data_IF_453560004753
#
_entry.id   IF_453560004753
#
_cell.length_a   1.000
_cell.length_b   1.000
_cell.length_c   1.000
_cell.angle_alpha   90.00
_cell.angle_beta   90.00
_cell.angle_gamma   90.00
#
_symmetry.space_group_name_H-M   'P 1'
#
loop_
_entity.id
_entity.type
_entity.pdbx_description
1 polymer ?
#
# COMPACT_ATOMS: atom_id res chain seq x y z
N UNK A 1 24.65 4.49 3.89
CA UNK A 1 23.53 3.88 3.74
C UNK A 1 23.69 3.32 2.45
N UNK A 2 23.68 1.91 2.58
CA UNK A 2 23.94 0.95 1.37
C UNK A 2 22.80 -0.01 1.27
N UNK A 3 21.79 0.50 0.18
CA UNK A 3 20.90 -0.31 -0.65
C UNK A 3 21.32 -1.53 -1.24
N UNK A 4 20.52 -2.81 -0.66
CA UNK A 4 20.76 -4.06 -1.82
C UNK A 4 19.09 -4.52 -2.41
N UNK A 5 19.37 -4.74 -3.85
CA UNK A 5 18.16 -5.33 -4.35
C UNK A 5 17.96 -6.61 -3.90
N UNK A 6 17.07 -7.16 -3.78
CA UNK A 6 16.56 -8.76 -3.99
C UNK A 6 15.30 -8.82 -4.13
N UNK A 7 15.59 -9.18 -5.73
CA UNK A 7 15.27 -9.31 -6.67
C UNK A 7 13.79 -9.88 -6.86
N UNK A 8 12.50 -9.06 -7.53
CA UNK A 8 11.00 -9.83 -7.66
C UNK A 8 11.03 -11.25 -7.77
N UNK A 9 9.47 -11.82 -7.23
CA UNK A 9 7.93 -10.97 -7.22
C UNK A 9 6.98 -11.33 -6.14
N UNK A 10 7.43 -10.70 -5.02
CA UNK A 10 5.81 -10.22 -4.24
C UNK A 10 6.51 -9.24 -2.93
N UNK A 11 5.87 -7.91 -3.78
CA UNK A 11 6.44 -6.94 -3.22
C UNK A 11 7.93 -6.06 -3.22
N UNK A 12 8.41 -5.24 -3.94
CA UNK A 12 9.63 -4.49 -4.57
C UNK A 12 9.99 -4.35 -2.85
N UNK A 13 11.27 -5.35 -2.44
CA UNK A 13 11.88 -5.20 -1.10
C UNK A 13 13.13 -4.15 -1.09
N UNK A 14 13.56 -3.24 -1.23
CA UNK A 14 14.47 -1.99 -0.83
C UNK A 14 14.90 -2.38 0.93
N UNK A 15 16.34 -3.10 1.11
CA UNK A 15 16.58 -2.89 2.31
C UNK A 15 18.22 -1.78 2.76
N UNK A 16 18.46 -2.36 3.77
CA UNK A 16 20.21 -1.54 3.78
C UNK A 16 20.33 -1.17 5.63
N UNK A 17 21.66 -0.70 5.86
CA UNK A 17 21.93 0.25 6.84
C UNK A 17 21.49 1.66 7.10
N UNK A 18 21.47 1.90 7.81
CA UNK A 18 21.50 3.17 8.39
C UNK A 18 22.18 3.82 10.21
N UNK A 19 22.94 4.90 10.12
CA UNK A 19 23.40 4.79 11.54
C UNK A 19 21.91 5.23 12.37
N UNK A 20 22.37 4.99 13.86
CA UNK A 20 21.72 5.04 14.64
C UNK A 20 20.35 6.53 15.19
N UNK A 21 21.18 7.50 14.37
CA UNK A 21 20.47 8.71 14.25
C UNK A 21 19.47 9.02 13.33
N UNK A 22 19.37 7.88 12.78
CA UNK A 22 18.20 7.87 11.40
C UNK A 22 16.78 7.08 12.10
N UNK A 23 16.09 7.77 11.88
CA UNK A 23 14.61 7.10 12.70
C UNK A 23 13.81 6.71 11.35
N UNK A 24 13.28 7.26 10.67
CA UNK A 24 12.56 6.82 9.44
C UNK A 24 13.72 6.68 8.20
N UNK A 25 12.94 5.86 6.92
CA UNK A 25 13.15 6.50 5.67
C UNK A 25 12.00 6.52 5.15
N UNK A 26 12.28 7.41 3.80
CA UNK A 26 11.28 7.79 3.11
C UNK A 26 11.93 7.53 1.67
N UNK A 27 10.62 7.31 0.44
CA UNK A 27 10.90 7.49 -0.61
C UNK A 27 10.84 8.94 -1.28
N UNK A 28 11.00 9.88 -1.83
CA UNK A 28 10.49 10.82 -2.58
C UNK A 28 9.22 10.37 -3.50
N UNK A 29 7.93 11.33 -3.36
CA UNK A 29 7.15 10.39 -4.60
C UNK A 29 6.29 9.65 -4.37
N UNK A 30 6.74 8.65 -2.92
CA UNK A 30 6.08 7.37 -2.47
C UNK A 30 5.39 7.40 -1.10
N UNK A 31 4.60 8.22 -0.90
CA UNK A 31 3.82 8.43 0.79
C UNK A 31 3.54 6.96 1.35
N UNK A 32 3.01 5.82 0.02
CA UNK A 32 2.64 4.41 0.63
C UNK A 32 3.64 3.67 1.31
N UNK A 33 4.99 4.08 0.96
CA UNK A 33 6.31 3.17 1.68
C UNK A 33 5.90 3.00 2.92
N UNK A 34 6.45 2.45 3.34
CA UNK A 34 6.51 1.80 4.80
C UNK A 34 8.07 1.56 5.12
N UNK A 35 8.40 2.21 6.36
CA UNK A 35 9.74 1.45 6.79
C UNK A 35 9.51 0.34 8.08
N UNK A 36 10.13 -0.93 7.80
CA UNK A 36 10.50 -1.78 8.73
C UNK A 36 12.03 -1.33 9.30
N UNK A 37 12.52 -1.74 10.79
CA UNK A 37 13.47 -2.06 11.38
C UNK A 37 13.97 -3.42 11.61
N UNK A 38 14.10 -4.03 10.94
CA UNK A 38 14.15 -5.86 11.70
C UNK A 38 15.50 -6.11 12.06
N UNK A 39 16.51 -4.90 12.45
CA UNK A 39 17.81 -4.89 13.50
C UNK A 39 17.93 -3.08 13.64
N UNK A 40 18.58 -3.00 14.43
CA UNK A 40 19.07 -1.90 15.48
C UNK A 40 19.33 -0.77 14.51
N UNK A 41 20.38 -1.12 13.13
CA UNK A 41 20.55 -0.17 12.18
C UNK A 41 20.01 -1.11 10.27
N UNK A 42 19.34 -2.04 10.83
CA UNK A 42 18.91 -2.60 9.99
C UNK A 42 17.73 -2.23 9.07
N UNK A 43 17.47 -1.55 7.84
CA UNK A 43 15.80 -1.25 7.95
C UNK A 43 15.41 -2.10 6.43
N UNK A 44 14.14 -2.16 6.32
CA UNK A 44 13.67 -2.37 4.95
C UNK A 44 11.93 -1.63 4.64
N UNK A 45 11.86 -1.29 3.53
CA UNK A 45 10.84 -0.78 3.02
C UNK A 45 10.20 -1.80 2.12
N UNK A 46 8.63 -1.35 2.52
CA UNK A 46 7.60 -2.40 1.76
C UNK A 46 6.65 -1.38 1.41
N UNK A 47 5.95 -1.60 0.87
CA UNK A 47 4.56 -1.38 0.07
C UNK A 47 4.91 -0.14 -1.06
N UNK A 48 6.16 -0.22 -1.37
CA UNK A 48 6.15 0.84 -2.79
C UNK A 48 5.89 0.06 -4.06
N UNK A 49 4.86 0.99 -4.85
CA UNK A 49 4.07 0.83 -5.78
C UNK A 49 4.80 1.30 -6.97
N UNK A 50 4.89 0.49 -8.18
CA UNK A 50 5.53 0.94 -9.24
C UNK A 50 5.30 0.24 -10.74
N UNK A 51 4.79 0.79 -11.47
CA UNK A 51 4.86 0.10 -12.85
C UNK A 51 6.04 -0.74 -13.20
N UNK A 52 5.76 -1.80 -14.03
CA UNK A 52 6.65 -2.47 -14.92
C UNK A 52 7.74 -1.35 -15.65
N UNK A 53 9.38 -1.83 -15.46
CA UNK A 53 10.42 -0.91 -15.80
C UNK A 53 11.11 -0.48 -15.13
N UNK A 54 11.84 0.37 -15.56
CA UNK A 54 13.32 1.01 -14.62
C UNK A 54 13.17 2.06 -14.31
N UNK A 55 13.30 2.19 -12.54
CA UNK A 55 12.60 3.73 -12.00
C UNK A 55 13.66 3.99 -11.16
N UNK A 56 13.76 5.51 -10.84
CA UNK A 56 15.22 6.11 -10.49
C UNK A 56 14.73 6.75 -9.00
N UNK A 57 14.66 6.03 -7.87
CA UNK A 57 14.23 6.66 -6.39
C UNK A 57 15.04 7.29 -5.25
N UNK A 58 14.09 8.18 -5.08
CA UNK A 58 15.65 8.85 -4.07
C UNK A 58 14.92 8.75 -2.41
N UNK A 59 16.17 7.90 -1.72
CA UNK A 59 15.55 7.61 -0.45
C UNK A 59 16.13 8.52 0.58
N UNK A 60 15.68 9.38 1.03
CA UNK A 60 15.74 10.34 2.43
C UNK A 60 15.44 10.04 3.89
N UNK A 61 17.04 9.84 4.39
CA UNK A 61 16.84 9.67 5.58
C UNK A 61 16.23 10.56 6.70
N UNK A 62 15.16 10.28 7.44
CA UNK A 62 14.97 11.35 8.57
C UNK A 62 14.97 11.00 10.18
N UNK A 63 15.44 12.01 10.93
CA UNK A 63 15.82 11.99 12.19
C UNK A 63 13.99 11.58 13.29
N UNK A 64 14.53 11.90 14.51
CA UNK A 64 13.12 11.59 15.43
C UNK A 64 12.62 12.75 15.48
N UNK A 65 12.79 14.27 14.76
CA UNK A 65 11.79 15.25 14.56
C UNK A 65 11.01 15.19 12.98
N UNK A 66 11.38 14.29 12.53
CA UNK A 66 10.87 14.21 11.05
C UNK A 66 11.78 15.06 10.01
N UNK A 67 12.91 15.36 10.34
CA UNK A 67 13.72 16.30 9.35
C UNK A 67 14.55 15.73 8.81
N UNK A 68 15.35 15.77 7.27
CA UNK A 68 15.87 15.01 6.93
C UNK A 68 17.37 15.32 7.70
N UNK A 69 18.06 14.16 8.07
CA UNK A 69 19.06 13.78 8.88
C UNK A 69 20.24 13.94 8.64
N UNK A 70 20.22 15.25 8.17
CA UNK A 70 21.66 15.89 8.29
C UNK A 70 22.01 16.70 9.06
N UNK A 71 22.64 15.94 10.14
CA UNK A 71 23.58 16.54 11.05
C UNK A 71 24.90 16.67 10.42
N UNK A 72 26.01 17.33 11.47
CA UNK A 72 27.39 17.69 11.16
C UNK A 72 27.96 16.47 11.38
N UNK A 73 27.38 15.05 11.67
CA UNK A 73 27.79 13.97 11.33
C UNK A 73 28.09 12.86 10.37
N UNK A 74 26.64 13.59 9.94
CA UNK A 74 25.73 12.32 8.65
C UNK A 74 24.72 13.72 7.72
N UNK A 75 26.12 13.36 6.60
CA UNK A 75 25.95 13.77 5.62
C UNK A 75 25.17 13.53 4.45
N UNK A 76 24.15 12.77 4.83
CA UNK A 76 23.05 12.01 3.70
C UNK A 76 21.82 12.82 3.14
N UNK A 77 22.95 12.50 1.48
CA UNK A 77 22.14 13.48 0.70
C UNK A 77 21.07 12.16 0.39
N UNK A 78 20.03 12.84 -0.33
CA UNK A 78 19.54 11.62 -1.35
C UNK A 78 20.00 10.78 -1.67
N UNK A 79 19.89 9.25 -1.71
CA UNK A 79 20.69 8.03 -2.12
C UNK A 79 19.49 8.06 -3.15
N UNK A 80 20.05 7.94 -4.36
CA UNK A 80 19.56 7.41 -6.15
C UNK A 80 19.54 6.08 -5.61
N UNK A 81 18.38 5.02 -5.92
CA UNK A 81 18.57 3.56 -6.08
C UNK A 81 17.65 3.76 -7.37
N UNK A 82 18.97 2.24 -8.19
CA UNK A 82 17.84 2.09 -9.49
C UNK A 82 16.83 0.85 -9.34
N UNK A 83 15.78 0.91 -9.57
CA UNK A 83 15.04 -0.55 -9.48
C UNK A 83 14.89 -1.05 -11.04
N UNK A 84 14.20 -2.03 -11.07
CA UNK A 84 13.74 -2.76 -12.57
C UNK A 84 12.71 -3.67 -11.76
N UNK A 85 11.49 -3.39 -12.32
CA UNK A 85 10.26 -4.25 -11.89
C UNK A 85 10.43 -5.09 -13.22
N UNK A 86 10.38 -6.49 -13.41
CA UNK A 86 10.14 -7.15 -14.52
C UNK A 86 8.25 -7.24 -14.85
N UNK A 87 8.42 -7.00 -16.30
CA UNK A 87 6.80 -7.02 -16.84
C UNK A 87 5.75 -6.00 -15.92
N UNK A 88 4.46 -6.31 -16.04
CA UNK A 88 3.07 -5.69 -15.67
C UNK A 88 3.06 -6.12 -14.11
N UNK A 89 3.13 -5.28 -13.19
CA UNK A 89 2.74 -4.88 -11.57
C UNK A 89 1.14 -5.80 -11.18
N UNK A 90 0.28 -6.60 -10.52
CA UNK A 90 -0.83 -6.78 -10.35
C UNK A 90 -1.68 -5.40 -9.49
N UNK A 91 -2.49 -4.78 -10.06
CA UNK A 91 -3.34 -4.07 -8.96
C UNK A 91 -3.56 -3.75 -7.97
N UNK A 92 -3.56 -2.57 -7.32
CA UNK A 92 -3.62 -2.49 -5.71
C UNK A 92 -5.23 -2.31 -5.27
N UNK A 93 -5.88 -3.25 -4.81
CA UNK A 93 -7.06 -2.79 -4.64
C UNK A 93 -7.36 -2.03 -3.13
N UNK A 94 -7.58 -1.27 -2.81
CA UNK A 94 -8.48 -0.29 -1.89
C UNK A 94 -9.62 0.21 -1.68
N UNK A 95 -10.11 -0.74 -0.11
CA UNK A 95 -11.59 -1.05 -0.16
C UNK A 95 -11.62 -0.47 1.32
N UNK A 96 -13.00 0.66 0.92
CA UNK A 96 -13.46 1.60 2.28
C UNK A 96 -14.93 0.95 2.56
N UNK A 97 -15.35 1.09 3.69
CA UNK A 97 -16.51 0.64 4.19
C UNK A 97 -17.16 2.36 4.64
N UNK A 98 -18.87 2.25 4.56
CA UNK A 98 -19.72 3.26 5.13
C UNK A 98 -20.95 2.03 5.90
N UNK A 99 -21.19 1.70 7.72
CA UNK A 99 -19.67 2.67 8.44
C UNK A 99 -18.50 2.38 7.84
N UNK A 100 -17.35 2.90 8.85
CA UNK A 100 -15.82 2.78 8.63
C UNK A 100 -15.70 1.66 9.77
N UNK A 101 -16.49 1.41 10.71
CA UNK A 101 -16.55 0.13 11.73
C UNK A 101 -16.71 -1.34 11.09
N UNK A 102 -16.95 -1.36 10.20
CA UNK A 102 -17.52 -2.41 9.56
C UNK A 102 -18.72 -3.52 10.06
N UNK A 103 -19.25 -2.75 10.52
CA UNK A 103 -20.40 -3.54 11.41
C UNK A 103 -21.48 -2.31 11.51
N UNK A 104 -22.56 -3.13 10.79
CA UNK A 104 -24.00 -2.95 10.39
C UNK A 104 -25.31 -3.75 11.24
N UNK A 105 -25.96 -2.98 11.62
CA UNK A 105 -27.51 -3.87 12.24
C UNK A 105 -28.05 -4.81 11.02
N UNK A 106 -28.18 -5.98 11.25
CA UNK A 106 -29.00 -6.79 10.12
C UNK A 106 -30.15 -5.83 9.90
N UNK A 107 -30.36 -6.02 8.46
CA UNK A 107 -31.28 -5.41 7.12
C UNK A 107 -30.64 -4.16 7.05
N UNK A 108 -30.25 -3.26 7.42
CA UNK A 108 -29.03 -2.14 7.09
C UNK A 108 -28.30 -2.17 5.99
N UNK A 109 -27.96 -0.98 5.43
CA UNK A 109 -27.23 -1.26 4.24
C UNK A 109 -25.51 -1.07 4.66
N UNK A 110 -24.62 -1.58 4.12
CA UNK A 110 -23.19 -1.41 3.63
C UNK A 110 -23.10 -1.13 2.88
N UNK A 111 -22.06 0.26 2.98
CA UNK A 111 -21.88 0.63 1.73
C UNK A 111 -20.40 0.61 1.53
N UNK A 112 -19.67 -0.22 0.14
CA UNK A 112 -18.49 0.22 0.06
C UNK A 112 -17.80 0.48 -0.87
N UNK A 113 -16.53 0.79 -1.11
CA UNK A 113 -16.03 1.60 -1.99
C UNK A 113 -14.63 1.22 -2.32
N UNK A 114 -14.15 0.63 -3.24
CA UNK A 114 -13.01 0.30 -3.93
C UNK A 114 -12.16 1.25 -5.03
N UNK A 115 -13.09 2.04 -5.28
CA UNK A 115 -12.55 3.45 -6.15
C UNK A 115 -11.51 3.87 -6.24
N UNK A 116 -10.67 3.58 -5.02
CA UNK A 116 -9.40 3.75 -4.47
C UNK A 116 -8.03 2.98 -5.09
N UNK A 117 -8.81 1.91 -5.65
CA UNK A 117 -7.64 0.73 -6.15
C UNK A 117 -7.55 1.34 -7.51
N UNK A 118 -6.07 0.85 -7.62
CA UNK A 118 -5.35 1.36 -8.83
C UNK A 118 -4.39 0.22 -9.23
N UNK A 119 -4.21 0.46 -11.06
CA UNK A 119 -3.00 -0.24 -11.75
C UNK A 119 -1.72 0.20 -11.22
N UNK A 120 -0.92 0.09 -11.37
CA UNK A 120 0.79 0.90 -11.36
C UNK A 120 0.45 1.35 -13.01
N UNK A 121 0.55 0.50 -13.71
CA UNK A 121 0.52 0.89 -15.07
C UNK A 121 -0.84 1.59 -15.63
N UNK A 122 -1.50 2.42 -14.71
CA UNK A 122 -2.80 3.26 -15.01
C UNK A 122 -3.47 2.76 -15.79
N UNK A 123 -3.73 1.11 -15.76
CA UNK A 123 -4.65 0.20 -16.31
C UNK A 123 -6.12 0.83 -15.93
N UNK A 124 -6.97 1.02 -16.55
CA UNK A 124 -8.37 1.16 -16.12
C UNK A 124 -8.82 -0.28 -15.42
N UNK A 125 -9.42 -0.22 -14.00
CA UNK A 125 -9.91 -1.39 -13.45
C UNK A 125 -11.38 -1.92 -13.49
N UNK A 126 -11.63 -3.31 -13.55
CA UNK A 126 -12.89 -3.59 -13.82
C UNK A 126 -13.30 -3.92 -11.96
N UNK A 127 -14.69 -3.97 -11.86
CA UNK A 127 -14.63 -4.13 -10.24
C UNK A 127 -16.25 -5.49 -10.32
N UNK A 128 -15.79 -6.67 -9.42
CA UNK A 128 -16.50 -7.72 -9.21
C UNK A 128 -16.51 -8.01 -7.13
N UNK A 129 -18.09 -8.02 -7.14
CA UNK A 129 -18.09 -7.99 -5.61
C UNK A 129 -18.81 -9.49 -5.30
N UNK A 130 -18.18 -9.80 -4.10
CA UNK A 130 -18.73 -10.80 -3.70
C UNK A 130 -18.86 -11.11 -1.99
N UNK A 131 -19.25 -11.93 -1.45
CA UNK A 131 -19.44 -12.01 0.04
C UNK A 131 -19.74 -13.37 0.44
N UNK A 132 -19.59 -13.71 1.70
CA UNK A 132 -19.76 -14.86 2.18
C UNK A 132 -19.97 -14.78 3.58
N UNK A 133 -21.13 -15.17 4.13
CA UNK A 133 -22.39 -15.96 3.54
C UNK A 133 -22.74 -14.74 2.21
N UNK A 134 -23.42 -14.87 1.25
CA UNK A 134 -24.09 -14.10 0.71
C UNK A 134 -24.62 -12.86 1.36
N UNK A 135 -25.24 -12.01 1.10
CA UNK A 135 -25.89 -10.86 1.38
C UNK A 135 -27.26 -11.12 0.64
N UNK A 136 -28.48 -10.33 1.41
CA UNK A 136 -29.96 -10.82 0.49
C UNK A 136 -29.78 -9.63 -0.50
N UNK A 137 -28.99 -9.05 -0.27
CA UNK A 137 -29.28 -7.62 -1.81
C UNK A 137 -27.53 -7.54 -2.01
N UNK A 138 -27.33 -6.71 -3.17
CA UNK A 138 -26.30 -6.17 -3.54
C UNK A 138 -27.20 -5.44 -4.82
N UNK A 139 -26.33 -4.13 -4.40
CA UNK A 139 -26.78 -2.77 -5.96
C UNK A 139 -25.31 -2.35 -6.12
N UNK A 140 -24.99 -1.66 -6.98
CA UNK A 140 -24.25 -0.84 -7.09
C UNK A 140 -24.51 0.26 -7.62
N UNK A 141 -23.88 1.45 -7.99
CA UNK A 141 -24.36 2.71 -8.24
C UNK A 141 -23.28 3.56 -9.40
N UNK A 142 -22.19 2.73 -8.96
CA UNK A 142 -21.20 3.32 -10.06
C UNK A 142 -19.97 2.06 -10.19
N UNK A 143 -19.16 2.21 -10.62
CA UNK A 143 -18.03 1.40 -10.56
C UNK A 143 -17.07 1.49 -9.43
N UNK A 144 -16.62 0.39 -9.02
CA UNK A 144 -16.21 0.07 -7.94
C UNK A 144 -16.61 0.65 -6.62
N UNK A 145 -18.24 1.01 -6.75
CA UNK A 145 -19.35 1.08 -5.51
C UNK A 145 -20.54 0.00 -5.21
N UNK A 146 -20.30 -0.49 -4.31
CA UNK A 146 -21.40 -1.68 -3.74
C UNK A 146 -22.21 -1.12 -2.37
N UNK A 147 -23.32 -1.79 -2.42
CA UNK A 147 -24.23 -1.52 -1.34
C UNK A 147 -24.53 -3.45 -1.11
N UNK A 148 -24.39 -3.95 0.19
CA UNK A 148 -24.77 -4.92 0.86
C UNK A 148 -25.73 -4.89 1.86
N UNK A 149 -27.11 -5.70 1.60
CA UNK A 149 -27.93 -5.62 2.59
C UNK A 149 -27.97 -7.34 3.03
N UNK A 150 -27.38 -7.31 4.65
CA UNK A 150 -27.41 -8.66 4.93
C UNK A 150 -28.37 -8.72 6.40
N UNK A 151 -29.53 -9.67 6.21
CA UNK A 151 -31.14 -9.96 6.97
C UNK A 151 -30.22 -10.81 7.74
N UNK A 152 -29.31 -11.90 8.03
CA UNK A 152 -29.37 -12.14 8.92
C UNK A 152 -27.27 -11.62 9.60
N UNK A 153 -27.63 -11.95 10.98
CA UNK A 153 -26.54 -11.61 12.20
C UNK A 153 -25.19 -12.65 11.48
N UNK A 154 -24.16 -12.09 11.87
CA UNK A 154 -22.96 -13.06 11.47
C UNK A 154 -21.89 -11.86 10.47
N UNK A 155 -20.62 -12.80 10.96
CA UNK A 155 -19.46 -12.41 10.12
C UNK A 155 -19.28 -12.52 8.68
N UNK A 156 -18.73 -11.49 7.47
CA UNK A 156 -19.52 -11.87 5.89
C UNK A 156 -17.56 -11.65 5.66
N UNK A 157 -17.22 -12.50 4.95
CA UNK A 157 -16.19 -12.12 4.49
C UNK A 157 -16.69 -11.14 3.13
N UNK A 158 -16.23 -9.96 2.63
CA UNK A 158 -16.31 -9.60 1.63
C UNK A 158 -15.17 -9.66 0.52
N UNK A 159 -15.36 -9.94 -0.60
CA UNK A 159 -14.07 -9.94 -2.27
C UNK A 159 -14.45 -8.75 -2.63
N UNK A 160 -13.51 -7.87 -3.32
CA UNK A 160 -13.60 -7.39 -4.21
C UNK A 160 -12.18 -7.94 -5.41
N UNK A 161 -12.48 -8.06 -6.68
CA UNK A 161 -11.38 -8.23 -7.62
C UNK A 161 -11.68 -7.11 -8.54
N UNK A 162 -10.55 -6.35 -8.62
CA UNK A 162 -9.97 -5.33 -9.36
C UNK A 162 -8.81 -5.54 -10.88
#
# INVERSE_FOLDING_TARGET
MTPSDAGAPEGLVIEGTAPTGVFDIRVTGHPEVRTEWPAITGWRLTGLQLAGGTHKLELVAVDRLGQPAVNSLINLAPVPVTVEIPGNTPPIAQLEANPASWHVAAGNSLELDARGSRDPEGTPLGFAWAARPEPASWSSSSPGRATAVCTQPGLYQVEVDV
#
